data_IF_018359512828
#
_entry.id   IF_018359512828
#
_cell.length_a   1.000
_cell.length_b   1.000
_cell.length_c   1.000
_cell.angle_alpha   90.00
_cell.angle_beta   90.00
_cell.angle_gamma   90.00
#
_symmetry.space_group_name_H-M   'P 1'
#
loop_
_entity.id
_entity.type
_entity.pdbx_description
1 polymer ?
#
# COMPACT_ATOMS: atom_id res chain seq x y z
N UNK A 1 5.59 -5.79 25.99
CA UNK A 1 5.11 -5.22 24.96
C UNK A 1 3.70 -6.38 24.49
N UNK A 2 2.57 -5.98 24.34
CA UNK A 2 1.52 -7.14 23.88
C UNK A 2 1.17 -6.85 22.81
N UNK A 3 1.58 -7.51 21.77
CA UNK A 3 0.99 -7.36 20.08
C UNK A 3 -0.23 -7.77 20.06
N UNK A 4 -1.33 -7.32 19.65
CA UNK A 4 -2.76 -7.47 19.77
C UNK A 4 -2.93 -8.46 18.76
N UNK A 5 -3.50 -9.60 19.33
CA UNK A 5 -3.45 -10.42 18.30
C UNK A 5 -4.38 -10.14 17.17
N UNK A 6 -3.47 -9.87 16.10
CA UNK A 6 -4.16 -9.86 14.72
C UNK A 6 -5.34 -11.06 14.47
N UNK A 7 -6.48 -10.62 14.12
CA UNK A 7 -7.59 -11.39 13.80
C UNK A 7 -6.99 -12.50 12.66
N UNK A 8 -7.77 -13.87 12.42
CA UNK A 8 -7.35 -14.49 11.37
C UNK A 8 -7.95 -13.65 10.02
N UNK A 9 -7.30 -12.95 9.45
CA UNK A 9 -7.49 -12.32 8.13
C UNK A 9 -7.70 -13.71 6.98
N UNK A 10 -8.74 -14.03 6.54
CA UNK A 10 -9.12 -15.18 5.90
C UNK A 10 -8.28 -14.69 4.43
N UNK A 11 -8.18 -15.92 3.55
CA UNK A 11 -6.84 -15.70 2.60
C UNK A 11 -8.00 -15.72 1.55
N UNK A 12 -8.24 -14.52 0.78
CA UNK A 12 -8.67 -14.47 -0.41
C UNK A 12 -8.19 -14.61 -1.73
N UNK A 13 -6.63 -14.42 -1.53
CA UNK A 13 -5.83 -14.62 -2.51
C UNK A 13 -5.32 -15.90 -2.54
N UNK A 14 -5.47 -16.66 -3.88
CA UNK A 14 -4.57 -17.80 -4.98
C UNK A 14 -2.93 -17.95 -4.09
N UNK A 15 -2.77 -18.61 -3.23
CA UNK A 15 -1.22 -19.18 -2.49
C UNK A 15 -0.57 -19.69 -4.19
N UNK A 16 0.56 -18.81 -3.70
CA UNK A 16 1.82 -19.14 -4.76
C UNK A 16 1.50 -20.36 -5.47
N UNK A 17 1.02 -19.77 -6.66
CA UNK A 17 1.41 -21.00 -7.59
C UNK A 17 2.41 -20.35 -8.88
N UNK A 18 3.66 -20.66 -9.28
CA UNK A 18 4.72 -20.53 -10.07
C UNK A 18 3.82 -19.78 -11.32
N UNK A 19 4.02 -18.60 -11.06
CA UNK A 19 3.58 -17.53 -12.13
C UNK A 19 4.74 -17.18 -12.25
N UNK A 20 5.37 -17.00 -13.82
CA UNK A 20 6.35 -16.27 -14.48
C UNK A 20 5.78 -15.21 -14.76
N UNK A 21 6.37 -13.93 -14.48
CA UNK A 21 6.18 -12.53 -15.46
C UNK A 21 5.15 -11.73 -14.85
N UNK A 22 5.54 -10.76 -14.83
CA UNK A 22 3.88 -9.56 -14.22
C UNK A 22 2.77 -9.74 -15.75
N UNK A 23 1.56 -10.22 -15.51
CA UNK A 23 0.47 -10.24 -16.22
C UNK A 23 -0.57 -9.26 -15.68
N UNK A 24 -0.08 -8.12 -14.89
CA UNK A 24 -1.27 -6.97 -15.24
C UNK A 24 -2.02 -7.03 -15.70
N UNK A 25 -3.62 -7.21 -15.84
CA UNK A 25 -4.72 -6.30 -16.68
C UNK A 25 -5.11 -5.39 -16.23
N UNK A 26 -4.77 -4.04 -17.10
CA UNK A 26 -5.41 -3.16 -16.48
C UNK A 26 -6.78 -2.94 -17.38
N UNK A 27 -7.85 -2.26 -16.90
CA UNK A 27 -9.17 -2.10 -17.57
C UNK A 27 -9.92 -0.33 -17.14
N UNK A 28 -9.27 0.97 -17.99
CA UNK A 28 -10.34 1.69 -17.62
C UNK A 28 -11.43 1.68 -18.25
N UNK A 29 -12.53 2.06 -16.99
CA UNK A 29 -14.05 2.82 -17.19
C UNK A 29 -14.39 2.99 -16.23
N UNK A 30 -15.20 4.42 -16.82
CA UNK A 30 -15.77 5.73 -16.18
C UNK A 30 -14.83 6.45 -14.92
N UNK A 31 -13.85 6.68 -15.93
CA UNK A 31 -12.78 7.69 -14.46
C UNK A 31 -11.96 6.76 -13.84
N UNK A 32 -12.15 5.27 -13.62
CA UNK A 32 -11.85 4.30 -12.20
C UNK A 32 -10.82 3.80 -13.13
N UNK A 33 -9.50 2.91 -12.57
CA UNK A 33 -8.36 2.26 -13.07
C UNK A 33 -8.95 0.90 -12.48
N UNK A 34 -8.95 -0.28 -13.25
CA UNK A 34 -9.46 -1.59 -12.83
C UNK A 34 -7.79 -2.53 -12.85
N UNK A 35 -7.21 -2.94 -12.18
CA UNK A 35 -5.92 -3.26 -12.21
C UNK A 35 -6.39 -5.03 -11.67
N UNK A 36 -6.12 -5.74 -12.06
CA UNK A 36 -6.08 -7.46 -12.14
C UNK A 36 -4.63 -8.11 -12.08
N UNK A 37 -4.08 -9.36 -11.60
CA UNK A 37 -3.04 -10.48 -11.84
C UNK A 37 -1.99 -9.21 -10.88
N UNK A 38 -2.10 -8.32 -9.95
CA UNK A 38 -0.73 -8.02 -9.08
C UNK A 38 -0.70 -9.12 -8.46
N UNK A 39 0.55 -9.46 -8.06
CA UNK A 39 1.51 -10.69 -7.68
C UNK A 39 1.89 -10.22 -6.29
N UNK A 40 1.62 -11.08 -5.32
CA UNK A 40 2.00 -10.66 -3.51
C UNK A 40 1.78 -9.10 -3.52
N UNK A 41 0.79 -8.47 -3.55
CA UNK A 41 0.19 -7.25 -3.19
C UNK A 41 -1.52 -8.07 -2.23
N UNK A 42 -1.45 -7.02 -1.14
CA UNK A 42 -2.47 -6.87 -0.07
C UNK A 42 -2.09 -5.55 0.38
N UNK A 43 -3.54 -4.53 0.03
CA UNK A 43 -3.26 -3.13 0.53
C UNK A 43 -3.30 -2.50 1.40
N UNK A 44 -4.12 -3.34 2.80
CA UNK A 44 -4.01 -3.11 4.21
C UNK A 44 -2.76 -3.60 4.80
N UNK A 45 -2.06 -4.80 4.23
CA UNK A 45 -0.93 -5.19 4.56
C UNK A 45 -0.13 -4.36 4.55
N UNK A 46 0.28 -3.66 3.11
CA UNK A 46 1.14 -2.86 2.98
C UNK A 46 1.35 -1.01 3.51
N UNK A 47 -0.17 -1.11 3.54
CA UNK A 47 -0.38 0.33 4.17
C UNK A 47 -0.39 0.47 6.05
N UNK A 48 -0.74 -0.29 6.80
CA UNK A 48 -0.99 -0.56 7.90
C UNK A 48 0.13 -1.06 8.70
N UNK A 49 1.36 -1.51 7.64
CA UNK A 49 2.37 -2.69 8.71
C UNK A 49 3.24 -1.23 9.06
N UNK A 50 3.05 0.56 9.24
CA UNK A 50 4.06 1.61 9.97
C UNK A 50 5.13 1.84 8.60
N UNK A 51 4.90 1.77 7.56
CA UNK A 51 6.12 2.25 6.58
C UNK A 51 5.47 3.56 6.14
N UNK A 52 4.05 3.70 6.11
CA UNK A 52 3.38 5.38 5.74
C UNK A 52 2.69 5.42 6.84
N UNK A 53 2.18 7.12 6.70
CA UNK A 53 0.92 7.40 7.82
C UNK A 53 0.32 8.10 7.25
N UNK A 54 0.62 8.73 5.96
CA UNK A 54 -0.52 9.81 5.25
C UNK A 54 -1.76 9.08 4.51
N UNK A 55 -2.06 8.28 5.05
CA UNK A 55 -3.52 7.46 4.28
C UNK A 55 -4.67 7.53 5.54
N UNK A 56 -5.85 7.68 5.18
CA UNK A 56 -7.09 7.23 6.01
C UNK A 56 -7.50 6.12 5.26
N UNK A 57 -8.43 5.25 6.24
CA UNK A 57 -8.79 3.91 5.99
C UNK A 57 -10.61 4.36 5.99
N UNK A 58 -11.55 4.18 5.05
CA UNK A 58 -12.80 4.55 4.95
C UNK A 58 -13.74 3.26 4.54
N UNK A 59 -13.19 2.19 4.37
CA UNK A 59 -13.64 1.04 4.58
C UNK A 59 -12.59 -0.26 4.20
N UNK A 60 -13.55 -1.82 4.27
CA UNK A 60 -12.56 -2.94 4.37
C UNK A 60 -12.01 -2.47 3.26
N UNK A 61 -10.75 -2.53 3.64
CA UNK A 61 -9.74 -2.54 2.16
C UNK A 61 -9.20 -1.46 1.14
N UNK A 62 -10.59 -0.45 1.74
CA UNK A 62 -10.90 0.81 0.96
C UNK A 62 -10.19 2.10 1.95
N UNK A 63 -9.40 2.91 0.77
CA UNK A 63 -8.12 3.95 1.43
C UNK A 63 -8.16 5.35 0.62
N UNK A 64 -8.12 6.32 1.57
CA UNK A 64 -7.68 7.75 1.17
C UNK A 64 -5.99 7.77 1.26
N UNK A 65 -5.36 7.71 0.13
CA UNK A 65 -3.59 8.36 0.56
C UNK A 65 -3.23 9.13 -0.52
N UNK A 66 -2.60 10.04 0.15
CA UNK A 66 -1.92 11.08 -0.15
C UNK A 66 -0.08 10.82 -0.31
N UNK A 67 0.17 10.78 -1.50
CA UNK A 67 1.16 10.26 -1.82
C UNK A 67 2.13 11.03 -2.92
N UNK A 68 3.45 11.29 -3.35
CA UNK A 68 4.21 11.93 -4.85
C UNK A 68 3.41 12.92 -5.40
N UNK A 69 2.79 14.34 -3.78
CA UNK A 69 2.45 14.97 -4.31
C UNK A 69 0.66 14.98 -4.68
N UNK A 70 0.24 13.58 -4.86
CA UNK A 70 -0.90 13.39 -5.26
C UNK A 70 -2.00 12.55 -4.24
N UNK A 71 -3.05 12.80 -4.42
CA UNK A 71 -4.13 12.37 -3.88
C UNK A 71 -4.59 10.94 -4.51
N UNK A 72 -5.05 9.70 -3.75
CA UNK A 72 -5.49 8.75 -4.63
C UNK A 72 -6.79 7.62 -3.39
N UNK A 73 -7.80 7.66 -4.30
CA UNK A 73 -8.61 6.62 -3.30
C UNK A 73 -8.47 5.20 -3.81
N UNK A 74 -8.13 4.05 -3.54
CA UNK A 74 -7.82 3.14 -3.93
C UNK A 74 -8.12 2.05 -2.66
N UNK A 75 -9.06 1.29 -3.58
CA UNK A 75 -9.62 -0.06 -2.89
C UNK A 75 -9.48 -1.70 -3.56
N UNK A 76 -8.63 -2.43 -2.39
CA UNK A 76 -8.97 -3.70 -3.06
C UNK A 76 -9.82 -5.05 -2.88
N UNK A 77 -10.28 -5.16 -3.68
CA UNK A 77 -11.78 -6.25 -3.96
C UNK A 77 -11.30 -7.64 -3.32
N UNK A 78 -12.28 -8.47 -3.22
CA UNK A 78 -11.93 -9.84 -2.54
C UNK A 78 -11.56 -10.49 -3.82
N UNK A 79 -11.41 -10.31 -5.33
CA UNK A 79 -10.74 -10.88 -6.12
C UNK A 79 -9.23 -10.60 -6.34
N UNK A 80 -9.05 -9.51 -5.31
CA UNK A 80 -7.67 -9.13 -5.45
C UNK A 80 -7.48 -8.19 -6.22
N UNK A 81 -8.24 -8.03 -7.32
CA UNK A 81 -8.13 -6.47 -7.87
C UNK A 81 -7.94 -5.20 -7.40
N UNK A 82 -7.62 -4.44 -7.65
CA UNK A 82 -7.45 -2.99 -7.20
C UNK A 82 -7.85 -2.19 -8.21
N UNK A 83 -8.99 -1.28 -7.39
CA UNK A 83 -9.59 -0.01 -7.95
C UNK A 83 -8.47 0.92 -8.20
N UNK A 84 -8.03 1.89 -8.88
CA UNK A 84 -7.71 3.03 -8.44
C UNK A 84 -9.17 4.62 -9.02
N UNK A 85 -9.23 4.72 -8.45
CA UNK A 85 -10.42 5.62 -8.38
C UNK A 85 -9.89 7.24 -9.05
N UNK A 86 -10.70 7.56 -10.19
CA UNK A 86 -10.57 8.97 -10.80
C UNK A 86 -8.95 9.10 -11.27
N UNK A 87 -8.41 7.74 -11.54
CA UNK A 87 -6.91 7.54 -12.32
C UNK A 87 -6.79 7.11 -13.50
N UNK A 88 -6.22 7.75 -14.45
CA UNK A 88 -5.78 7.67 -15.96
C UNK A 88 -4.58 6.53 -16.08
N UNK A 89 -4.59 5.95 -16.78
CA UNK A 89 -3.13 4.52 -17.13
C UNK A 89 -2.11 5.37 -16.67
N UNK A 90 -1.70 6.83 -17.68
CA UNK A 90 -0.47 7.15 -17.27
C UNK A 90 -0.29 7.54 -16.05
N UNK A 91 -1.15 8.08 -15.38
CA UNK A 91 -0.80 8.49 -14.00
C UNK A 91 -0.33 7.02 -12.97
N UNK A 92 -0.93 5.97 -13.20
CA UNK A 92 -0.67 4.84 -12.91
C UNK A 92 0.61 4.25 -13.13
N UNK A 93 0.99 4.39 -14.05
CA UNK A 93 1.82 3.79 -14.62
C UNK A 93 2.78 4.68 -14.24
N UNK A 94 3.31 5.97 -14.55
CA UNK A 94 4.32 7.04 -13.64
C UNK A 94 4.47 7.25 -12.62
N UNK A 95 3.34 6.77 -11.24
CA UNK A 95 3.15 7.19 -10.42
C UNK A 95 3.32 5.79 -9.50
N UNK A 96 1.53 5.07 -9.04
CA UNK A 96 1.31 4.24 -8.83
C UNK A 96 1.95 2.94 -9.05
N UNK A 97 2.84 2.51 -10.11
CA UNK A 97 3.49 1.44 -10.08
C UNK A 97 4.48 1.47 -9.35
N UNK A 98 5.71 2.40 -9.63
CA UNK A 98 6.60 2.89 -8.58
C UNK A 98 6.25 3.10 -7.39
N UNK A 99 5.45 4.20 -6.98
CA UNK A 99 5.33 3.69 -5.43
C UNK A 99 4.91 2.84 -4.69
N UNK A 100 4.18 1.64 -5.31
CA UNK A 100 3.89 0.37 -4.39
C UNK A 100 4.85 -0.85 -5.44
N UNK A 101 5.93 -0.56 -5.85
CA UNK A 101 7.28 -0.82 -6.23
C UNK A 101 5.88 -2.03 -6.92
N UNK A 102 5.04 -1.78 -7.83
CA UNK A 102 4.47 -3.50 -8.52
C UNK A 102 5.24 -4.33 -9.34
N UNK A 103 6.43 -3.57 -9.69
CA UNK A 103 7.04 -4.29 -11.26
C UNK A 103 8.23 -5.45 -10.28
N UNK A 104 8.41 -4.99 -8.95
CA UNK A 104 9.27 -5.98 -8.31
C UNK A 104 9.00 -7.67 -7.90
N UNK A 105 9.53 -8.59 -8.49
CA UNK A 105 8.96 -9.92 -8.42
C UNK A 105 9.40 -10.30 -6.63
N UNK A 106 8.46 -10.28 -5.98
CA UNK A 106 8.41 -10.04 -4.72
C UNK A 106 7.76 -11.85 -4.23
N UNK A 107 7.75 -12.86 -5.13
CA UNK A 107 7.84 -14.34 -5.42
C UNK A 107 9.07 -14.58 -5.41
N UNK A 108 9.82 -14.07 -5.85
CA UNK A 108 11.27 -14.52 -6.09
C UNK A 108 12.22 -14.47 -4.81
N UNK A 109 11.95 -13.09 -4.21
CA UNK A 109 12.64 -12.49 -2.96
C UNK A 109 12.11 -13.60 -2.09
N UNK A 110 11.02 -13.80 -1.68
CA UNK A 110 10.73 -14.35 -0.55
C UNK A 110 10.95 -15.81 -0.70
N UNK A 111 11.04 -16.63 -1.73
CA UNK A 111 11.63 -17.72 -1.99
C UNK A 111 12.71 -17.84 -1.58
N UNK A 112 13.75 -16.79 -2.18
CA UNK A 112 15.53 -16.84 -2.03
C UNK A 112 15.30 -16.75 -0.21
N UNK A 113 14.42 -15.86 0.53
CA UNK A 113 14.47 -15.54 2.14
C UNK A 113 14.07 -17.11 2.62
N UNK A 114 13.56 -17.68 2.14
CA UNK A 114 13.02 -19.37 2.39
C UNK A 114 14.27 -20.44 2.40
N UNK A 115 14.90 -20.16 1.40
CA UNK A 115 16.33 -21.34 0.96
C UNK A 115 17.14 -20.83 1.97
N UNK A 116 17.36 -19.58 2.53
CA UNK A 116 18.56 -19.64 4.06
C UNK A 116 17.57 -19.73 5.07
N UNK A 117 16.39 -19.37 5.23
CA UNK A 117 15.98 -19.33 6.58
C UNK A 117 14.65 -20.06 6.28
N UNK A 118 13.93 -21.20 6.89
CA UNK A 118 12.49 -21.92 6.62
C UNK A 118 11.96 -21.33 7.92
N UNK A 119 12.19 -21.18 8.80
CA UNK A 119 11.84 -20.54 9.69
C UNK A 119 11.00 -19.14 9.56
N UNK A 120 11.06 -18.31 8.82
CA UNK A 120 10.60 -17.29 8.43
C UNK A 120 8.73 -17.62 7.59
N UNK A 121 9.04 -19.06 7.50
CA UNK A 121 7.70 -19.47 6.86
C UNK A 121 6.60 -18.99 7.37
N UNK A 122 6.44 -18.83 8.29
CA UNK A 122 5.31 -18.72 9.24
C UNK A 122 4.95 -16.83 8.71
N UNK A 123 5.95 -16.51 9.52
CA UNK A 123 5.68 -14.67 9.52
C UNK A 123 5.55 -14.14 7.74
N UNK A 124 5.87 -15.21 6.84
CA UNK A 124 5.52 -14.82 5.77
C UNK A 124 4.53 -14.88 4.95
N UNK A 125 3.76 -16.13 5.45
CA UNK A 125 2.77 -16.50 4.73
C UNK A 125 1.79 -15.80 5.67
N UNK A 126 2.02 -15.23 6.77
CA UNK A 126 0.73 -13.90 7.56
C UNK A 126 0.98 -12.41 7.08
N UNK A 127 2.12 -12.35 6.52
CA UNK A 127 1.93 -11.33 5.88
C UNK A 127 3.13 -10.79 4.25
N UNK A 128 1.91 -11.76 3.97
CA UNK A 128 2.31 -12.71 2.33
C UNK A 128 2.33 -11.32 1.45
N UNK A 129 1.57 -10.47 1.54
CA UNK A 129 0.66 -9.06 0.91
C UNK A 129 1.75 -7.14 0.84
N UNK A 130 2.94 -7.42 1.84
CA UNK A 130 3.58 -6.60 2.14
C UNK A 130 4.49 -6.06 0.60
N UNK A 131 4.46 -5.31 0.07
CA UNK A 131 5.31 -4.03 -0.58
C UNK A 131 5.63 -3.32 0.09
N UNK A 132 6.99 -2.92 -0.37
CA UNK A 132 8.29 -1.79 0.07
C UNK A 132 7.60 -0.62 -0.58
N UNK A 133 6.59 0.26 -0.24
CA UNK A 133 6.74 1.88 -0.36
C UNK A 133 8.13 2.54 -0.78
N UNK A 134 7.74 3.16 -2.51
CA UNK A 134 8.80 4.24 -2.65
C UNK A 134 8.70 5.41 -2.40
N UNK A 135 8.48 5.55 -1.47
CA UNK A 135 8.14 6.95 -0.11
C UNK A 135 9.18 8.11 -1.33
N UNK A 136 8.46 9.05 -0.74
CA UNK A 136 9.44 10.48 -1.08
C UNK A 136 10.48 10.58 0.37
N UNK A 137 11.45 10.58 -0.31
CA UNK A 137 12.53 10.88 0.93
C UNK A 137 12.13 11.88 1.96
N UNK A 138 12.39 13.04 1.94
CA UNK A 138 11.70 14.08 3.01
C UNK A 138 10.35 13.75 4.02
N UNK A 139 9.86 13.01 3.27
CA UNK A 139 8.44 12.68 4.19
C UNK A 139 8.68 11.41 4.72
N UNK A 140 9.16 10.44 4.46
CA UNK A 140 9.50 9.05 5.11
C UNK A 140 10.56 9.78 6.09
N UNK A 141 11.43 10.83 6.09
CA UNK A 141 12.62 10.64 6.95
C UNK A 141 11.98 11.61 8.11
N UNK A 142 11.25 12.92 7.89
CA UNK A 142 10.10 13.48 9.04
C UNK A 142 9.38 11.96 9.87
N UNK A 143 8.57 11.49 8.73
CA UNK A 143 7.81 10.44 9.44
C UNK A 143 8.30 9.30 10.62
N UNK A 144 9.62 9.16 10.35
CA UNK A 144 10.88 8.56 10.58
C UNK A 144 11.02 9.09 12.30
N UNK A 145 11.06 10.15 11.95
CA UNK A 145 11.91 11.32 13.32
C UNK A 145 10.32 11.38 14.37
N UNK A 146 9.44 11.35 13.78
CA UNK A 146 8.15 11.79 14.28
C UNK A 146 8.09 10.12 15.31
N UNK A 147 8.40 9.36 14.50
CA UNK A 147 7.95 7.70 14.98
C UNK A 147 8.76 7.28 15.89
N UNK A 148 9.87 8.07 16.62
CA UNK A 148 10.55 7.51 16.90
C UNK A 148 10.24 7.20 18.91
N UNK A 149 9.30 7.77 19.52
CA UNK A 149 8.77 8.22 20.67
C UNK A 149 6.97 8.13 20.06
N UNK A 150 6.93 8.02 19.56
CA UNK A 150 5.16 7.86 19.61
C UNK A 150 4.27 6.73 18.99
N UNK A 151 2.94 6.55 19.84
CA UNK A 151 2.39 5.53 18.87
C UNK A 151 1.66 5.84 17.47
N UNK A 152 0.91 4.71 16.89
CA UNK A 152 0.76 5.36 15.46
C UNK A 152 -0.69 6.19 15.01
N UNK A 153 -1.23 6.19 16.46
CA UNK A 153 -2.49 7.45 16.20
C UNK A 153 -1.77 8.31 16.15
N UNK A 154 -0.93 8.62 17.15
CA UNK A 154 -0.28 9.88 17.46
C UNK A 154 0.53 10.66 16.40
N UNK A 155 1.31 9.30 15.59
CA UNK A 155 1.78 9.52 14.54
C UNK A 155 1.17 9.73 13.30
N UNK A 156 0.17 9.86 13.00
CA UNK A 156 -0.21 10.35 11.95
C UNK A 156 -1.37 11.41 12.05
N UNK A 157 -1.31 11.79 13.40
CA UNK A 157 -2.35 13.40 13.86
C UNK A 157 -0.85 13.94 13.55
N UNK A 158 0.06 13.87 14.27
CA UNK A 158 0.89 14.61 13.97
C UNK A 158 1.86 15.35 12.28
N UNK A 159 1.03 13.91 11.50
CA UNK A 159 1.80 14.16 10.24
C UNK A 159 0.86 14.76 9.33
N UNK A 160 -0.05 14.43 9.74
CA UNK A 160 -1.84 15.31 9.52
C UNK A 160 -1.61 16.68 10.07
N UNK A 161 -1.74 17.24 10.98
CA UNK A 161 -1.33 18.67 11.78
C UNK A 161 -0.12 19.36 10.76
N UNK A 162 1.30 18.62 10.20
CA UNK A 162 2.19 19.54 9.64
C UNK A 162 2.23 19.78 8.19
N UNK A 163 1.24 18.52 7.38
CA UNK A 163 0.93 18.51 5.71
C UNK A 163 -0.43 19.72 6.33
N UNK A 164 -1.42 20.16 7.01
CA UNK A 164 -2.07 21.57 6.69
C UNK A 164 -1.73 22.71 6.88
N UNK A 165 -0.50 22.52 7.91
CA UNK A 165 0.40 23.64 8.12
C UNK A 165 0.99 24.02 7.27
N UNK A 166 1.63 23.27 6.51
CA UNK A 166 2.74 23.27 5.66
C UNK A 166 2.89 22.91 4.76
N UNK A 167 2.10 22.42 4.12
CA UNK A 167 2.22 21.19 2.59
C UNK A 167 1.03 22.32 2.04
N UNK A 168 1.26 21.38 0.86
CA UNK A 168 -0.01 22.06 -0.57
C UNK A 168 -0.97 21.10 -0.85
N UNK A 169 -2.03 21.65 -1.17
CA UNK A 169 -2.71 20.72 -1.71
C UNK A 169 -2.58 19.45 -2.49
N UNK A 170 -2.50 18.83 -2.20
CA UNK A 170 -2.36 17.11 -3.47
C UNK A 170 -2.88 17.52 -4.51
N UNK A 171 -2.52 17.19 -5.82
CA UNK A 171 -3.28 17.11 -6.49
C UNK A 171 -4.02 15.86 -7.14
N UNK A 172 -5.64 16.41 -7.53
CA UNK A 172 -6.40 15.16 -7.75
C UNK A 172 -7.48 15.21 -6.27
N UNK A 173 -6.75 16.35 -5.04
CA UNK A 173 -8.04 16.16 -4.01
C UNK A 173 -9.07 16.89 -4.43
N UNK A 174 -10.48 16.40 -3.94
CA UNK A 174 -11.49 16.95 -3.74
C UNK A 174 -11.96 17.74 -3.34
N UNK A 175 -12.64 19.10 -3.09
CA UNK A 175 -13.14 19.66 -1.46
C UNK A 175 -13.93 18.65 -0.91
N UNK A 176 -14.51 17.47 -0.88
CA UNK A 176 -15.45 16.97 -0.30
C UNK A 176 -14.18 16.07 0.57
N UNK A 177 -13.08 16.49 0.49
CA UNK A 177 -12.10 14.87 1.53
C UNK A 177 -11.20 16.69 2.19
N UNK A 178 -11.76 17.17 2.46
CA UNK A 178 -11.24 18.68 3.10
C UNK A 178 -11.37 18.81 4.30
#
# INVERSE_FOLDING_TARGET
VRVPALGHVPDPCPKLNERKGMNMKINEKNGNLYVSGIDDFHLAQTLECGQCFHFEKVGENDYFLSAKGRFLHICQQEDCSVIFYDTDKRTFEDIWVDYFDLERDYGAIKRAILRKDDKLKAPMDMMWGIRILNQSFFETMISFIISQNKQIPHIKKIVSDLSIRYGSLAQGAKKEYE
#
